data_IF_162585402369
#
_entry.id   IF_162585402369
#
_cell.length_a   1.000
_cell.length_b   1.000
_cell.length_c   1.000
_cell.angle_alpha   90.00
_cell.angle_beta   90.00
_cell.angle_gamma   90.00
#
_symmetry.space_group_name_H-M   'P 1'
#
loop_
_entity.id
_entity.type
_entity.pdbx_description
1 polymer ?
#
# COMPACT_ATOMS: atom_id res chain seq x y z
N UNK A 1 -5.85 2.83 18.26
CA UNK A 1 -6.31 2.87 16.80
C UNK A 1 -7.53 1.80 16.44
N UNK A 2 -8.58 1.86 15.87
CA UNK A 2 -9.71 0.86 15.60
C UNK A 2 -9.30 -0.85 14.82
N UNK A 3 -8.05 -0.32 13.60
CA UNK A 3 -7.75 -0.95 12.79
C UNK A 3 -6.51 -2.42 14.08
N UNK A 4 -6.33 -1.81 14.92
CA UNK A 4 -5.27 -2.91 15.61
C UNK A 4 -6.53 -4.16 16.47
N UNK A 5 -7.28 -3.96 16.36
CA UNK A 5 -8.51 -5.01 16.05
C UNK A 5 -9.36 -5.95 15.29
N UNK A 6 -8.72 -5.37 14.06
CA UNK A 6 -9.20 -6.20 13.25
C UNK A 6 -7.45 -6.69 12.47
N UNK A 7 -7.98 -8.11 12.25
CA UNK A 7 -7.07 -9.17 11.90
C UNK A 7 -6.93 -8.91 10.09
N UNK A 8 -6.34 -8.47 9.34
CA UNK A 8 -6.07 -8.51 8.20
C UNK A 8 -5.00 -9.48 7.79
N UNK A 9 -4.27 -10.79 8.56
CA UNK A 9 -3.21 -11.42 8.29
C UNK A 9 -3.44 -12.36 6.95
N UNK A 10 -2.44 -12.45 6.26
CA UNK A 10 -3.14 -12.91 4.82
C UNK A 10 -3.70 -11.96 3.75
N UNK A 11 -3.92 -11.06 4.13
CA UNK A 11 -4.83 -10.00 3.06
C UNK A 11 -3.51 -8.99 2.55
N UNK A 12 -3.99 -8.57 1.20
CA UNK A 12 -3.36 -7.89 0.23
C UNK A 12 -3.96 -6.65 0.00
N UNK A 13 -3.41 -5.42 0.51
CA UNK A 13 -4.22 -4.01 0.22
C UNK A 13 -3.28 -3.38 -0.84
N UNK A 14 -3.87 -2.76 -1.82
CA UNK A 14 -3.44 -2.05 -2.83
C UNK A 14 -3.83 -0.32 -2.15
N UNK A 15 -2.87 0.37 -2.00
CA UNK A 15 -3.14 1.72 -1.80
C UNK A 15 -2.10 2.45 -2.76
N UNK A 16 -3.46 3.68 -3.60
CA UNK A 16 -2.64 4.63 -4.56
C UNK A 16 -2.77 5.67 -3.60
N UNK A 17 -1.76 6.65 -4.15
CA UNK A 17 -1.86 8.04 -3.12
C UNK A 17 -0.70 7.44 -1.78
N UNK A 18 -0.22 7.14 -1.74
CA UNK A 18 0.62 5.83 -0.44
C UNK A 18 1.53 6.83 0.04
N UNK A 19 2.18 7.79 -0.34
CA UNK A 19 3.54 8.15 0.09
C UNK A 19 3.01 9.32 1.15
N UNK A 20 1.99 10.00 1.19
CA UNK A 20 1.60 11.01 1.87
C UNK A 20 0.42 11.39 2.19
N UNK A 21 0.05 11.98 3.52
CA UNK A 21 -1.21 12.46 4.04
C UNK A 21 -2.31 11.12 4.42
N UNK A 22 -3.34 11.27 3.99
CA UNK A 22 -4.34 10.24 4.15
C UNK A 22 -4.05 8.97 3.57
N UNK A 23 -3.31 8.56 2.31
CA UNK A 23 -3.15 7.55 1.96
C UNK A 23 -1.73 6.79 2.55
N UNK A 24 -0.92 7.68 3.04
CA UNK A 24 -0.08 6.98 3.31
C UNK A 24 -0.14 6.45 5.17
N UNK A 25 -1.05 7.12 5.58
CA UNK A 25 -2.01 6.74 7.01
C UNK A 25 -2.34 5.39 6.68
N UNK A 26 -3.43 5.41 6.01
CA UNK A 26 -4.09 3.95 5.56
C UNK A 26 -3.47 3.31 5.17
N UNK A 27 -2.17 3.02 4.76
CA UNK A 27 -1.46 1.95 4.12
C UNK A 27 -0.46 1.42 5.20
N UNK A 28 -0.58 2.14 6.47
CA UNK A 28 0.98 2.26 7.63
C UNK A 28 -0.52 1.42 8.38
N UNK A 29 -1.67 1.82 8.62
CA UNK A 29 -2.93 1.35 9.11
C UNK A 29 -3.18 -0.11 8.66
N UNK A 30 -3.20 -0.52 7.33
CA UNK A 30 -3.39 -1.56 7.18
C UNK A 30 -2.54 -2.64 7.73
N UNK A 31 -1.20 -1.80 7.25
CA UNK A 31 -0.10 -2.89 7.62
C UNK A 31 -0.04 -3.38 9.19
N UNK A 32 -0.08 -2.43 9.82
CA UNK A 32 -0.35 -2.85 11.48
C UNK A 32 -1.67 -3.54 11.68
N UNK A 33 -2.64 -3.65 10.73
CA UNK A 33 -3.36 -4.96 11.31
C UNK A 33 -3.33 -5.93 10.65
N UNK A 34 -2.34 -6.17 10.02
CA UNK A 34 -1.67 -7.36 9.58
C UNK A 34 -1.19 -7.40 7.59
N UNK A 35 -2.03 -6.84 7.03
CA UNK A 35 -1.63 -7.00 5.45
C UNK A 35 -0.36 -6.75 4.97
N UNK A 36 -0.33 -7.48 3.90
CA UNK A 36 0.81 -6.93 3.34
C UNK A 36 0.40 -6.15 2.04
N UNK A 37 0.66 -5.23 1.86
CA UNK A 37 0.91 -4.03 1.11
C UNK A 37 1.63 -3.88 -0.16
N UNK A 38 0.67 -3.28 -1.27
CA UNK A 38 1.33 -2.52 -2.20
C UNK A 38 0.74 -1.47 -2.40
N UNK A 39 2.02 -0.16 -2.55
CA UNK A 39 1.95 1.12 -2.33
C UNK A 39 2.07 1.29 -3.89
N UNK A 40 1.47 2.78 -3.79
CA UNK A 40 1.67 3.50 -5.43
C UNK A 40 1.92 4.99 -5.16
N UNK A 41 2.88 5.38 -5.38
CA UNK A 41 3.49 6.84 -5.44
C UNK A 41 3.69 7.65 -6.61
N UNK A 42 4.17 8.49 -7.19
CA UNK A 42 4.94 9.52 -7.79
C UNK A 42 6.34 9.57 -7.21
N UNK A 43 6.31 9.65 -5.87
CA UNK A 43 7.94 9.81 -5.38
C UNK A 43 8.29 8.73 -4.64
N UNK A 44 9.63 8.39 -5.15
CA UNK A 44 9.88 6.99 -4.52
C UNK A 44 10.74 7.34 -3.38
N UNK A 45 11.30 8.70 -2.98
CA UNK A 45 11.64 8.79 -1.91
C UNK A 45 10.37 9.15 -0.62
N UNK A 46 9.46 9.60 -0.94
CA UNK A 46 8.33 9.48 0.02
C UNK A 46 8.06 7.80 0.24
N UNK A 47 7.84 6.73 -0.94
CA UNK A 47 7.83 5.58 -0.88
C UNK A 47 8.67 4.33 -0.01
N UNK A 48 9.77 4.63 -0.27
CA UNK A 48 10.96 4.39 0.85
C UNK A 48 11.01 4.62 1.94
N UNK A 49 10.46 5.58 2.65
CA UNK A 49 9.91 6.01 4.00
C UNK A 49 8.92 5.15 4.39
N UNK A 50 7.86 5.44 3.63
CA UNK A 50 6.52 4.65 3.80
C UNK A 50 6.49 3.00 3.95
N UNK A 51 7.35 2.55 3.02
CA UNK A 51 7.40 1.10 3.00
C UNK A 51 8.67 0.51 4.12
N UNK A 52 9.42 1.79 4.33
CA UNK A 52 10.43 1.41 5.74
C UNK A 52 9.42 0.91 6.70
N UNK A 53 8.58 1.92 6.96
CA UNK A 53 7.38 1.82 8.05
C UNK A 53 6.49 0.76 8.27
N UNK A 54 6.10 0.05 7.30
CA UNK A 54 5.36 -0.96 6.41
C UNK A 54 6.04 -1.86 7.28
N UNK A 55 7.28 -2.13 6.88
CA UNK A 55 8.24 -3.27 6.92
C UNK A 55 8.33 -3.49 8.85
N UNK A 56 8.50 -2.40 9.66
CA UNK A 56 8.60 -2.39 11.03
C UNK A 56 7.66 -3.16 11.41
N UNK A 57 6.01 -3.67 10.81
CA UNK A 57 4.99 -4.51 11.03
C UNK A 57 4.87 -6.22 10.90
N UNK A 58 6.27 -5.94 9.92
CA UNK A 58 6.78 -7.50 9.31
C UNK A 58 5.90 -7.90 8.31
N UNK A 59 4.81 -6.75 7.58
CA UNK A 59 4.02 -7.38 6.17
C UNK A 59 4.92 -6.68 5.28
N UNK A 60 4.80 -7.65 4.20
CA UNK A 60 5.45 -7.49 3.11
C UNK A 60 5.12 -6.39 2.55
N UNK A 61 5.91 -5.39 1.67
CA UNK A 61 5.69 -4.16 0.97
C UNK A 61 5.95 -3.82 -0.02
N UNK A 62 5.07 -4.20 -1.33
CA UNK A 62 5.57 -3.66 -3.02
C UNK A 62 5.72 -2.56 -3.11
N UNK A 63 6.21 -1.54 -3.45
CA UNK A 63 5.97 0.22 -3.52
C UNK A 63 6.51 0.04 -5.09
N UNK A 64 5.72 0.81 -6.20
CA UNK A 64 6.06 0.76 -7.34
C UNK A 64 5.84 2.51 -7.57
N UNK A 65 6.48 3.40 -8.21
CA UNK A 65 6.84 4.66 -8.69
C UNK A 65 6.07 5.10 -9.88
N UNK A 66 4.58 5.09 -9.89
CA UNK A 66 3.52 5.42 -10.93
C UNK A 66 2.83 6.70 -10.49
N UNK A 67 2.65 7.52 -11.57
CA UNK A 67 1.40 8.44 -11.42
C UNK A 67 0.02 7.90 -11.95
N UNK A 68 -0.68 8.22 -11.01
CA UNK A 68 -1.94 7.21 -11.11
C UNK A 68 -3.18 7.76 -12.28
N UNK A 69 -2.73 9.09 -13.17
CA UNK A 69 -3.31 9.65 -13.88
C UNK A 69 -2.77 8.56 -15.12
N UNK A 70 -1.73 8.07 -15.12
CA UNK A 70 -1.14 6.90 -16.14
C UNK A 70 -2.06 5.14 -16.18
N UNK A 71 -3.09 5.85 -16.94
CA UNK A 71 -3.90 4.45 -17.27
C UNK A 71 -2.99 2.92 -17.01
N UNK A 72 -2.25 2.63 -18.01
CA UNK A 72 -1.58 1.98 -18.54
C UNK A 72 -0.85 1.29 -17.40
N UNK A 73 -0.12 2.58 -17.01
CA UNK A 73 0.81 2.14 -15.72
C UNK A 73 0.33 1.43 -14.37
N UNK A 74 -0.64 1.71 -14.13
CA UNK A 74 -1.51 1.18 -13.46
C UNK A 74 -1.94 -0.32 -13.12
N UNK A 75 -2.90 -0.10 -14.29
CA UNK A 75 -3.44 -1.99 -14.75
C UNK A 75 -2.31 -2.70 -14.75
N UNK A 76 -0.92 -2.07 -15.25
CA UNK A 76 0.08 -3.21 -15.16
C UNK A 76 0.39 -4.06 -14.23
N UNK A 77 0.26 -2.54 -13.25
CA UNK A 77 0.42 -2.93 -11.24
C UNK A 77 -0.24 -4.31 -11.29
N UNK A 78 -1.70 -3.51 -11.00
CA UNK A 78 -2.97 -4.24 -10.97
C UNK A 78 -2.45 -5.70 -11.48
N UNK A 79 -2.69 -5.71 -12.91
CA UNK A 79 -2.32 -7.49 -13.13
C UNK A 79 -1.02 -8.04 -13.00
N UNK A 80 -0.16 -7.66 -12.46
CA UNK A 80 0.73 -8.70 -11.74
C UNK A 80 0.34 -9.02 -10.73
N UNK A 81 -0.54 -8.76 -10.08
CA UNK A 81 -0.65 -9.00 -8.54
C UNK A 81 -1.19 -10.13 -8.31
N UNK A 82 -1.40 -11.29 -7.73
CA UNK A 82 -1.63 -12.41 -7.59
C UNK A 82 -3.10 -12.62 -7.48
N UNK A 83 -3.07 -11.51 -6.15
CA UNK A 83 -4.78 -11.23 -5.26
C UNK A 83 -4.81 -9.83 -5.07
N UNK A 84 -5.62 -8.99 -5.00
CA UNK A 84 -5.75 -7.96 -4.56
C UNK A 84 -7.24 -8.03 -3.07
N UNK A 85 -7.12 -8.27 -2.03
CA UNK A 85 -8.15 -8.09 -0.82
C UNK A 85 -8.99 -6.52 -0.82
N UNK A 86 -7.83 -5.62 -0.35
CA UNK A 86 -8.26 -4.37 -0.46
C UNK A 86 -8.03 -3.37 -1.29
N UNK A 87 -8.59 -2.81 -1.73
CA UNK A 87 -8.33 -1.24 -2.62
C UNK A 87 -8.87 0.22 -2.11
N UNK A 88 -7.29 0.87 -2.06
CA UNK A 88 -8.08 2.38 -1.48
C UNK A 88 -7.41 3.04 -2.81
N UNK A 89 -8.24 3.59 -2.96
CA UNK A 89 -8.35 4.59 -4.23
C UNK A 89 -8.04 5.95 -4.07
N UNK A 90 -6.79 6.58 -3.48
CA UNK A 90 -6.86 7.92 -2.72
C UNK A 90 -6.93 9.20 -3.58
#
# INVERSE_FOLDING_TARGET
MYLKKINLKNKIALVTGAGKGIGKACAIALAEAGADLIIISRTKRDLDKVSKTIKKFKSKCNAYVCDVTNYHQVKEIINKQKRIDILVNN
#
